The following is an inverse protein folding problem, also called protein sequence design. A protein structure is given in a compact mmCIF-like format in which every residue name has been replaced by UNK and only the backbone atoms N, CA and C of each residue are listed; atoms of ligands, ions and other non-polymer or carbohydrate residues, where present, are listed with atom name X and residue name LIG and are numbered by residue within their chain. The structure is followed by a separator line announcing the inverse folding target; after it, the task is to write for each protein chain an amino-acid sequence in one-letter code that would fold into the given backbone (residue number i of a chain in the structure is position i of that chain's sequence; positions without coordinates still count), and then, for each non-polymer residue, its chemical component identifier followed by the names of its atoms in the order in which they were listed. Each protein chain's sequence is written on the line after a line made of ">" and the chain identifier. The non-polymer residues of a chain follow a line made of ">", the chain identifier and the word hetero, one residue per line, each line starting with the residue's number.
data_IF_049925137963
#
_entry.id   IF_049925137963
#
_cell.length_a   1.000
_cell.length_b   1.000
_cell.length_c   1.000
_cell.angle_alpha   90.00
_cell.angle_beta   90.00
_cell.angle_gamma   90.00
#
_symmetry.space_group_name_H-M   'P 1'
#
loop_
_entity.id
_entity.type
_entity.pdbx_description
1 polymer ?
#
# COMPACT_ATOMS: atom_id res chain seq x y z
N UNK A 1 17.46 -30.96 29.89
CA UNK A 1 17.60 -30.54 28.51
C UNK A 1 15.76 -30.67 27.45
N UNK A 2 15.26 -29.30 27.81
CA UNK A 2 13.92 -29.12 27.32
C UNK A 2 13.76 -27.85 27.55
N UNK A 3 13.83 -26.91 26.14
CA UNK A 3 12.13 -26.21 25.77
C UNK A 3 12.95 -26.18 24.18
N UNK A 4 12.47 -26.37 23.33
CA UNK A 4 13.03 -25.96 21.88
C UNK A 4 11.24 -26.05 21.12
N UNK A 5 10.95 -25.65 21.99
CA UNK A 5 9.72 -25.51 21.20
C UNK A 5 9.26 -24.07 21.31
N UNK A 6 9.38 -23.03 20.13
CA UNK A 6 9.17 -21.42 20.27
C UNK A 6 7.57 -21.80 20.02
N UNK A 7 5.81 -21.88 20.56
CA UNK A 7 5.02 -21.67 20.11
C UNK A 7 4.62 -20.38 19.40
N UNK A 8 4.75 -20.32 18.26
CA UNK A 8 4.74 -18.92 17.29
C UNK A 8 3.39 -19.39 16.46
N UNK A 9 2.27 -18.65 17.32
CA UNK A 9 1.40 -18.73 16.30
C UNK A 9 1.06 -18.26 15.24
N UNK A 10 0.37 -18.50 13.77
CA UNK A 10 0.36 -18.32 12.87
C UNK A 10 -0.23 -16.61 12.76
N UNK A 11 -0.09 -15.63 12.83
CA UNK A 11 -0.40 -14.79 12.77
C UNK A 11 -0.61 -14.07 11.32
N UNK A 12 -1.97 -13.94 10.82
CA UNK A 12 -2.20 -13.34 9.98
C UNK A 12 -0.90 -12.53 8.69
N UNK A 13 -0.33 -12.70 8.43
CA UNK A 13 0.46 -11.44 7.97
C UNK A 13 0.07 -10.79 6.91
N UNK A 14 -0.26 -9.67 7.38
CA UNK A 14 -1.04 -8.71 6.57
C UNK A 14 -0.19 -8.23 6.00
N UNK A 15 1.04 -7.59 6.15
CA UNK A 15 1.72 -6.70 5.24
C UNK A 15 2.66 -7.71 4.41
N UNK A 16 2.91 -9.42 4.06
CA UNK A 16 3.83 -9.74 3.86
C UNK A 16 5.02 -10.63 4.51
N UNK A 17 5.95 -10.00 3.96
CA UNK A 17 7.43 -10.22 4.39
C UNK A 17 8.09 -8.93 5.16
N UNK A 18 6.98 -7.87 5.26
CA UNK A 18 7.26 -6.86 5.85
C UNK A 18 7.26 -6.85 7.24
N UNK A 19 8.49 -6.63 7.81
CA UNK A 19 8.63 -6.72 9.32
C UNK A 19 7.66 -5.17 10.56
N UNK A 20 7.42 -4.52 9.27
CA UNK A 20 7.63 -3.37 10.75
C UNK A 20 5.79 -3.54 11.36
N UNK A 21 5.69 -2.88 12.62
CA UNK A 21 4.28 -3.09 13.18
C UNK A 21 3.50 -2.65 12.54
N UNK A 22 2.39 -3.51 12.87
CA UNK A 22 0.95 -2.84 11.67
C UNK A 22 0.72 -1.25 12.29
N UNK A 23 0.49 -1.08 13.48
CA UNK A 23 -0.35 -0.23 13.97
C UNK A 23 0.96 1.15 13.28
N UNK A 24 2.34 1.08 12.86
CA UNK A 24 3.13 2.19 11.94
C UNK A 24 2.91 2.20 10.58
N UNK A 25 2.63 0.64 10.37
CA UNK A 25 2.33 0.57 9.23
C UNK A 25 0.72 1.16 8.76
N UNK A 26 -0.44 1.18 9.67
CA UNK A 26 -1.79 2.43 9.03
C UNK A 26 -1.49 3.71 9.61
N UNK A 27 -0.83 4.04 10.37
CA UNK A 27 -0.15 5.44 10.53
C UNK A 27 0.62 6.03 9.24
N UNK A 28 1.44 4.72 8.90
CA UNK A 28 2.15 5.60 7.71
C UNK A 28 1.05 5.90 6.64
N UNK A 29 0.02 5.07 6.15
CA UNK A 29 -1.17 5.15 5.18
C UNK A 29 -2.15 6.50 5.63
N UNK A 30 -2.35 6.73 6.65
CA UNK A 30 -3.28 7.74 7.02
C UNK A 30 -2.04 8.90 7.17
N UNK A 31 -1.19 9.09 7.00
CA UNK A 31 -0.77 10.43 6.82
C UNK A 31 -0.47 10.82 5.28
N UNK A 32 -0.35 9.67 4.35
CA UNK A 32 0.04 9.46 3.09
C UNK A 32 -1.53 10.12 2.74
N UNK A 33 -2.78 9.69 3.11
CA UNK A 33 -4.20 9.81 2.21
C UNK A 33 -4.43 11.41 3.13
N UNK A 34 -3.91 12.10 3.90
CA UNK A 34 -4.26 13.08 4.38
C UNK A 34 -3.40 13.95 3.51
N UNK A 35 -2.12 13.56 2.38
CA UNK A 35 -1.94 14.45 1.49
C UNK A 35 -0.17 14.73 1.88
N UNK A 36 0.33 14.09 2.94
CA UNK A 36 1.93 14.41 3.45
C UNK A 36 2.41 13.50 2.62
N UNK A 37 3.78 14.40 2.05
CA UNK A 37 5.00 13.55 1.55
C UNK A 37 5.39 12.61 2.25
N UNK A 38 5.96 11.70 1.24
CA UNK A 38 6.71 10.56 1.77
C UNK A 38 8.09 11.07 2.99
N UNK A 39 8.56 11.69 2.73
CA UNK A 39 9.89 12.40 3.23
C UNK A 39 9.56 13.16 4.71
N UNK A 40 7.92 13.24 4.79
CA UNK A 40 7.14 13.91 5.96
C UNK A 40 7.08 12.64 7.04
N UNK A 41 6.21 11.64 6.47
CA UNK A 41 6.18 10.63 7.06
C UNK A 41 7.30 9.68 7.48
N UNK A 42 8.30 9.62 6.74
CA UNK A 42 9.86 9.30 6.96
C UNK A 42 10.17 10.49 8.57
N UNK A 43 10.07 11.43 8.69
CA UNK A 43 10.55 12.08 9.89
C UNK A 43 9.43 12.04 10.87
N UNK A 44 8.14 11.74 10.65
CA UNK A 44 6.89 11.68 11.80
C UNK A 44 7.11 10.41 12.61
N UNK A 45 7.36 9.05 11.43
CA UNK A 45 7.18 7.40 11.79
C UNK A 45 8.17 6.74 11.84
N UNK A 46 9.59 7.77 11.90
CA UNK A 46 10.71 7.04 12.24
C UNK A 46 10.86 5.96 11.45
N UNK A 47 10.38 5.73 10.08
CA UNK A 47 9.94 4.75 9.02
C UNK A 47 10.92 5.26 7.98
N UNK A 48 12.03 4.34 7.73
CA UNK A 48 12.89 4.92 6.28
C UNK A 48 12.04 5.25 5.27
N UNK A 49 11.98 6.29 3.62
CA UNK A 49 11.45 6.18 3.07
C UNK A 49 11.34 4.83 2.34
N UNK A 50 11.73 3.88 1.97
CA UNK A 50 11.71 3.06 0.63
C UNK A 50 11.10 2.06 1.39
N UNK A 51 11.35 1.98 2.60
CA UNK A 51 9.92 0.84 3.32
C UNK A 51 8.32 1.82 2.98
N UNK A 52 7.96 2.72 3.52
CA UNK A 52 7.06 3.82 3.28
C UNK A 52 6.56 3.73 1.86
N UNK A 53 7.44 3.42 0.64
CA UNK A 53 6.79 3.21 -0.51
C UNK A 53 6.69 1.89 -1.23
N UNK A 54 7.20 0.93 -0.54
CA UNK A 54 7.27 -0.88 -0.78
C UNK A 54 5.67 -0.53 0.31
N UNK A 55 5.33 -0.26 0.97
CA UNK A 55 3.71 -0.48 1.61
C UNK A 55 3.11 -0.02 0.99
N UNK A 56 3.31 1.46 0.24
CA UNK A 56 2.03 1.79 -0.64
C UNK A 56 1.93 0.97 -1.95
N UNK A 57 3.29 0.05 -2.67
CA UNK A 57 3.01 -0.84 -3.91
C UNK A 57 2.20 -1.75 -3.02
N UNK A 58 2.48 -2.17 -2.26
CA UNK A 58 2.07 -3.75 -1.84
C UNK A 58 0.55 -3.65 -1.19
N UNK A 59 0.21 -2.77 -0.32
CA UNK A 59 -1.23 -2.04 -0.26
C UNK A 59 -2.04 -1.90 -1.89
N UNK A 60 -1.67 -0.78 -2.51
CA UNK A 60 -2.08 -0.67 -3.56
C UNK A 60 -2.69 -1.76 -4.55
N UNK A 61 -1.26 -3.02 -4.50
CA UNK A 61 -1.98 -3.92 -5.64
C UNK A 61 -3.19 -4.96 -4.63
N UNK A 62 -2.92 -4.71 -3.27
CA UNK A 62 -4.52 -5.43 -2.62
C UNK A 62 -5.87 -4.85 -2.98
N UNK A 63 -5.74 -3.40 -3.08
CA UNK A 63 -6.03 -2.74 -3.32
C UNK A 63 -7.26 -3.13 -5.08
N UNK A 64 -6.30 -2.74 -5.67
CA UNK A 64 -6.70 -3.52 -6.93
C UNK A 64 -7.48 -5.13 -7.00
N UNK A 65 -6.92 -5.79 -6.90
CA UNK A 65 -7.18 -7.35 -6.12
C UNK A 65 -9.11 -7.70 -5.25
N UNK A 66 -8.72 -6.24 -4.27
CA UNK A 66 -9.82 -5.78 -3.88
C UNK A 66 -10.99 -5.74 -4.55
N UNK A 67 -10.77 -4.36 -5.11
CA UNK A 67 -11.70 -3.71 -5.82
C UNK A 67 -12.55 -4.81 -7.20
N UNK A 68 -11.34 -5.28 -7.89
CA UNK A 68 -11.61 -6.25 -9.15
C UNK A 68 -12.59 -7.34 -8.50
N UNK A 69 -12.46 -8.33 -7.08
CA UNK A 69 -13.17 -9.30 -6.43
C UNK A 69 -14.71 -8.24 -5.96
N UNK A 70 -14.68 -7.41 -5.37
CA UNK A 70 -15.57 -6.32 -4.99
C UNK A 70 -16.84 -5.76 -6.05
N UNK A 71 -16.09 -5.22 -6.89
CA UNK A 71 -16.47 -4.71 -8.10
C UNK A 71 -17.04 -5.47 -9.31
N UNK A 72 -17.86 -6.39 -9.04
CA UNK A 72 -17.63 -7.50 -9.98
C UNK A 72 -19.17 -7.71 -10.21
N UNK A 73 -19.38 -7.93 -11.49
CA UNK A 73 -20.97 -8.38 -12.29
C UNK A 73 -22.28 -7.22 -10.80
N UNK A 74 -21.83 -6.21 -10.56
CA UNK A 74 -22.91 -5.93 -9.72
C UNK A 74 -23.89 -5.22 -10.79
N UNK A 75 -25.32 -5.45 -10.56
CA UNK A 75 -25.99 -4.74 -10.97
C UNK A 75 -26.59 -3.15 -10.90
N UNK A 76 -26.40 -2.40 -11.86
CA UNK A 76 -26.45 -1.09 -11.70
C UNK A 76 -27.43 -0.62 -12.70
N UNK A 77 -28.25 0.68 -12.72
CA UNK A 77 -29.19 1.48 -13.54
C UNK A 77 -28.52 2.32 -13.82
N UNK A 78 -28.10 3.53 -13.45
CA UNK A 78 -26.99 4.23 -14.24
C UNK A 78 -25.65 4.15 -13.34
N UNK A 79 -24.46 4.59 -14.52
CA UNK A 79 -23.25 4.48 -14.13
C UNK A 79 -23.14 6.21 -14.18
N UNK A 80 -22.15 6.96 -13.30
CA UNK A 80 -21.65 7.89 -13.45
C UNK A 80 -20.00 7.92 -13.66
N UNK A 81 -19.27 8.73 -14.81
CA UNK A 81 -17.48 8.88 -14.33
C UNK A 81 -17.80 10.37 -15.26
N UNK A 82 -16.59 10.46 -13.80
CA UNK A 82 -15.72 11.77 -14.05
C UNK A 82 -14.24 11.67 -13.95
N UNK A 83 -13.60 12.44 -14.39
CA UNK A 83 -11.99 12.85 -15.31
C UNK A 83 -11.13 13.59 -14.13
N UNK A 84 -9.86 13.36 -13.71
CA UNK A 84 -9.15 13.27 -12.38
C UNK A 84 -7.94 13.56 -13.45
N UNK A 85 -7.20 14.84 -13.64
CA UNK A 85 -6.02 14.69 -14.14
C UNK A 85 -5.04 15.29 -13.67
N UNK A 86 -3.80 14.61 -13.73
CA UNK A 86 -2.40 14.53 -12.77
C UNK A 86 -0.93 14.55 -13.80
N UNK A 87 -0.56 15.16 -13.81
CA UNK A 87 0.62 15.09 -14.12
C UNK A 87 1.23 13.93 -13.52
N UNK A 88 1.82 12.96 -14.43
CA UNK A 88 2.65 11.58 -14.27
C UNK A 88 3.74 11.91 -15.07
N UNK A 89 5.20 12.53 -13.91
CA UNK A 89 6.26 12.33 -14.69
C UNK A 89 6.93 10.79 -15.51
N UNK A 90 7.47 11.25 -16.32
CA UNK A 90 8.35 9.99 -16.91
C UNK A 90 9.34 10.21 -18.21
N UNK A 91 10.61 9.29 -17.29
CA UNK A 91 11.45 10.03 -18.52
C UNK A 91 11.51 9.80 -19.51
N UNK A 92 12.40 10.62 -20.78
CA UNK A 92 12.03 9.85 -22.07
C UNK A 92 12.47 8.60 -22.83
N UNK A 93 13.81 8.23 -21.89
CA UNK A 93 13.94 6.87 -22.54
C UNK A 93 13.36 5.96 -22.18
N UNK A 94 12.37 5.88 -20.84
CA UNK A 94 11.30 4.87 -20.64
C UNK A 94 10.11 4.99 -21.47
N UNK A 95 9.73 6.59 -21.82
CA UNK A 95 8.38 6.56 -22.46
C UNK A 95 8.45 6.22 -24.26
N UNK A 96 10.11 5.58 -24.53
CA UNK A 96 10.79 5.62 -25.89
C UNK A 96 9.96 4.03 -26.00
N UNK A 97 10.24 3.36 -24.64
CA UNK A 97 10.12 1.87 -24.70
C UNK A 97 8.68 1.04 -24.47
N UNK A 98 8.20 2.48 -24.02
CA UNK A 98 6.51 1.43 -24.07
C UNK A 98 5.91 1.58 -25.73
#
# INVERSE_FOLDING_TARGET
>A
MMCGKTWTESHARLLGDMRIPLDRAVLCLRLLLEGNSIRSVERLTDTHRDTVMRLVVLVGERCQAFIEKTIHKTPVNDVQADEIWGFVGCKKKTADRL
#
